data_IF_703496706380
#
_entry.id   IF_703496706380
#
_cell.length_a   1.000
_cell.length_b   1.000
_cell.length_c   1.000
_cell.angle_alpha   90.00
_cell.angle_beta   90.00
_cell.angle_gamma   90.00
#
_symmetry.space_group_name_H-M   'P 1'
#
loop_
_entity.id
_entity.type
_entity.pdbx_description
1 polymer ?
#
# COMPACT_ATOMS: atom_id res chain seq x y z
N UNK A 1 11.62 -3.88 15.48
CA UNK A 1 10.00 -5.25 15.24
C UNK A 1 10.27 -6.12 14.11
N UNK A 2 9.42 -7.24 14.52
CA UNK A 2 9.94 -8.26 13.60
C UNK A 2 8.18 -8.07 13.22
N UNK A 3 8.11 -8.60 11.81
CA UNK A 3 6.68 -9.40 10.92
C UNK A 3 6.30 -10.72 11.17
N UNK A 4 5.73 -11.23 12.30
CA UNK A 4 5.59 -12.40 12.65
C UNK A 4 4.60 -13.30 11.47
N UNK A 5 3.98 -12.83 10.33
CA UNK A 5 3.07 -13.01 9.63
C UNK A 5 2.26 -12.35 8.85
N UNK A 6 2.40 -12.25 7.77
CA UNK A 6 1.46 -11.40 6.73
C UNK A 6 0.17 -12.21 5.51
N UNK A 7 -1.13 -11.52 5.53
CA UNK A 7 -2.00 -11.76 4.76
C UNK A 7 -2.05 -11.15 3.51
N UNK A 8 -3.55 -11.54 2.86
CA UNK A 8 -3.31 -11.02 1.44
C UNK A 8 -5.20 -11.75 1.07
N UNK A 9 -5.56 -11.12 0.61
CA UNK A 9 -7.02 -11.28 0.05
C UNK A 9 -7.42 -10.30 -1.21
N UNK A 10 -7.12 -10.99 -2.49
CA UNK A 10 -7.32 -10.08 -3.51
C UNK A 10 -8.89 -10.17 -3.82
N UNK A 11 -9.14 -9.25 -5.24
CA UNK A 11 -10.25 -9.49 -5.49
C UNK A 11 -10.43 -10.17 -7.24
N UNK A 12 -10.97 -10.22 -7.82
CA UNK A 12 -11.13 -10.89 -9.24
C UNK A 12 -10.44 -10.43 -10.51
N UNK A 13 -10.11 -9.48 -10.29
CA UNK A 13 -9.37 -9.07 -11.39
C UNK A 13 -7.34 -8.95 -10.93
N UNK A 14 -7.69 -8.76 -9.83
CA UNK A 14 -6.03 -9.03 -9.12
C UNK A 14 -5.54 -10.59 -9.24
N UNK A 15 -6.46 -11.38 -8.56
CA UNK A 15 -6.44 -12.65 -8.89
C UNK A 15 -6.47 -13.05 -10.51
N UNK A 16 -6.46 -12.41 -11.63
CA UNK A 16 -6.02 -12.51 -12.77
C UNK A 16 -4.98 -12.24 -13.27
N UNK A 17 -4.50 -11.65 -12.41
CA UNK A 17 -2.78 -11.12 -12.57
C UNK A 17 -1.63 -11.78 -12.26
N UNK A 18 -0.51 -11.47 -12.91
CA UNK A 18 0.78 -11.78 -12.64
C UNK A 18 0.94 -12.84 -11.42
N UNK A 19 0.40 -11.84 -10.72
CA UNK A 19 1.37 -12.07 -8.92
C UNK A 19 -0.34 -12.91 -8.19
N UNK A 20 -0.91 -13.22 -8.94
CA UNK A 20 -2.52 -14.23 -8.65
C UNK A 20 -1.86 -15.69 -7.57
N UNK A 21 -1.04 -16.18 -7.62
CA UNK A 21 0.16 -17.31 -6.80
C UNK A 21 0.43 -16.89 -5.45
N UNK A 22 0.51 -15.54 -5.42
CA UNK A 22 1.39 -14.66 -3.69
C UNK A 22 0.27 -14.75 -2.92
N UNK A 23 -0.96 -14.49 -3.40
CA UNK A 23 -1.93 -14.23 -2.53
C UNK A 23 -2.61 -15.43 -1.92
N UNK A 24 -2.97 -15.24 -0.36
CA UNK A 24 -3.74 -15.84 0.16
C UNK A 24 -5.07 -16.58 0.01
N UNK A 25 -5.76 -15.73 -0.68
CA UNK A 25 -6.70 -15.94 -0.86
C UNK A 25 -7.17 -15.16 -1.77
N UNK A 26 -8.19 -15.53 -2.62
CA UNK A 26 -8.67 -15.00 -4.27
C UNK A 26 -9.90 -15.12 -4.24
N UNK A 27 -10.96 -13.92 -4.59
CA UNK A 27 -11.92 -14.17 -4.55
C UNK A 27 -12.51 -14.26 -5.93
N UNK A 28 -13.81 -14.99 -6.04
CA UNK A 28 -14.24 -15.21 -7.18
C UNK A 28 -15.31 -14.40 -7.73
N UNK A 29 -15.65 -13.50 -6.75
CA UNK A 29 -16.69 -12.03 -6.90
C UNK A 29 -16.28 -11.43 -5.66
N UNK A 30 -15.88 -10.20 -6.63
CA UNK A 30 -15.43 -9.02 -5.73
C UNK A 30 -16.68 -8.41 -4.83
N UNK A 31 -17.64 -9.16 -5.12
CA UNK A 31 -18.77 -8.79 -3.84
C UNK A 31 -18.57 -9.63 -2.49
N UNK A 32 -17.68 -10.94 -2.68
CA UNK A 32 -17.41 -11.45 -1.58
C UNK A 32 -18.46 -12.05 -0.46
N UNK A 33 -19.75 -11.84 -1.29
CA UNK A 33 -20.68 -12.52 -0.90
C UNK A 33 -21.46 -11.60 -0.09
N UNK A 34 -21.72 -10.48 -0.57
CA UNK A 34 -22.50 -9.01 0.51
C UNK A 34 -23.28 -8.27 -0.64
N UNK A 35 -24.05 -8.01 0.38
CA UNK A 35 -25.07 -7.08 -1.23
C UNK A 35 -24.91 -5.65 -1.13
N UNK A 36 -23.57 -5.14 -0.46
CA UNK A 36 -22.53 -3.91 -0.91
C UNK A 36 -21.43 -3.94 -1.26
N UNK A 37 -20.96 -2.82 -1.85
CA UNK A 37 -19.48 -2.56 -1.94
C UNK A 37 -18.70 -2.24 -0.77
N UNK A 38 -19.10 -1.59 -0.01
CA UNK A 38 -18.42 -1.46 1.49
C UNK A 38 -18.55 -2.73 2.48
N UNK A 39 -19.74 -3.05 2.47
CA UNK A 39 -19.23 -5.12 3.58
C UNK A 39 -18.45 -5.55 2.72
N UNK A 40 -18.53 -5.75 1.40
CA UNK A 40 -17.72 -6.13 0.61
C UNK A 40 -16.18 -6.30 0.82
N UNK A 41 -15.52 -4.76 1.36
CA UNK A 41 -14.63 -4.38 1.42
C UNK A 41 -14.00 -4.86 2.79
N UNK A 42 -15.07 -4.42 3.69
CA UNK A 42 -15.36 -5.09 5.29
C UNK A 42 -15.06 -6.60 5.40
N UNK A 43 -15.73 -7.33 4.17
CA UNK A 43 -15.43 -8.78 4.62
C UNK A 43 -14.06 -8.89 4.66
N UNK A 44 -13.81 -8.53 3.42
CA UNK A 44 -12.13 -8.89 2.59
C UNK A 44 -11.22 -8.89 3.64
N UNK A 45 -11.53 -7.23 4.49
CA UNK A 45 -10.03 -7.10 5.35
C UNK A 45 -10.39 -7.67 6.95
N UNK A 46 -11.76 -7.99 7.23
CA UNK A 46 -11.42 -8.82 8.34
C UNK A 46 -10.97 -10.38 7.81
N UNK A 47 -11.49 -10.65 6.41
CA UNK A 47 -10.92 -12.11 6.55
C UNK A 47 -9.58 -12.32 6.33
N UNK A 48 -8.58 -10.95 5.83
CA UNK A 48 -7.42 -10.60 5.66
C UNK A 48 -6.16 -10.83 7.20
N UNK A 49 -7.43 -10.16 8.28
CA UNK A 49 -6.59 -10.17 9.47
C UNK A 49 -7.03 -11.56 10.16
N UNK A 50 -7.98 -12.45 9.98
CA UNK A 50 -8.05 -13.74 10.45
C UNK A 50 -7.07 -14.32 10.13
N UNK A 51 -6.79 -14.34 8.71
CA UNK A 51 -5.59 -15.21 8.29
C UNK A 51 -4.43 -14.80 8.70
N UNK A 52 -4.17 -13.62 8.82
CA UNK A 52 -2.97 -13.20 9.39
C UNK A 52 -2.58 -13.57 11.35
N UNK A 53 -3.80 -13.40 11.91
CA UNK A 53 -3.90 -14.28 12.97
C UNK A 53 -3.63 -16.02 12.65
N UNK A 54 -4.02 -16.70 12.04
CA UNK A 54 -4.01 -18.17 12.26
C UNK A 54 -2.66 -18.19 11.82
N UNK A 55 -2.23 -18.03 10.93
CA UNK A 55 -0.70 -17.86 10.41
C UNK A 55 0.26 -17.32 11.26
N UNK A 56 -0.08 -15.92 12.43
CA UNK A 56 0.93 -15.84 13.49
C UNK A 56 0.84 -16.74 14.34
N UNK A 57 -0.05 -17.96 14.66
CA UNK A 57 -0.78 -18.12 16.04
C UNK A 57 -1.22 -17.76 17.10
N UNK A 58 -1.84 -16.41 16.79
CA UNK A 58 -1.59 -14.94 17.85
C UNK A 58 -3.49 -15.57 17.92
N UNK A 59 -3.85 -15.46 18.85
CA UNK A 59 -5.35 -15.32 19.04
C UNK A 59 -5.75 -13.46 19.06
N UNK A 60 -7.10 -13.41 18.36
CA UNK A 60 -7.35 -11.75 18.81
C UNK A 60 -7.19 -11.27 20.02
N UNK A 61 -7.79 -11.74 20.77
CA UNK A 61 -7.19 -11.14 22.10
C UNK A 61 -6.17 -11.15 22.55
N UNK A 62 -4.52 -11.40 22.00
CA UNK A 62 -3.64 -11.49 22.44
C UNK A 62 -2.92 -9.83 21.36
N UNK A 63 -3.71 -9.44 20.52
CA UNK A 63 -3.28 -8.30 19.48
C UNK A 63 -3.79 -7.00 21.29
N UNK A 64 -2.90 -6.46 21.01
CA UNK A 64 -2.44 -5.20 22.16
C UNK A 64 -3.35 -3.97 21.03
N UNK A 65 -3.05 -3.73 19.94
CA UNK A 65 -3.52 -2.60 19.19
C UNK A 65 -3.55 -3.19 17.68
N UNK A 66 -4.91 -2.53 17.11
CA UNK A 66 -5.17 -3.02 15.96
C UNK A 66 -4.40 -1.11 14.78
N UNK A 67 -3.76 -0.92 13.99
CA UNK A 67 -3.47 0.15 13.28
C UNK A 67 -3.93 -0.22 11.64
N UNK A 68 -5.01 0.69 11.12
CA UNK A 68 -5.10 0.57 9.67
C UNK A 68 -6.20 1.43 9.07
N UNK A 69 -5.97 1.23 7.63
CA UNK A 69 -7.04 2.30 6.59
C UNK A 69 -7.45 2.00 6.31
N UNK A 70 -8.73 2.73 5.35
CA UNK A 70 -9.17 2.48 3.92
C UNK A 70 -9.41 3.88 3.37
N UNK A 71 -9.79 3.72 1.81
CA UNK A 71 -9.71 4.97 1.06
C UNK A 71 -11.45 5.58 1.60
N UNK A 72 -12.19 4.70 2.23
CA UNK A 72 -13.65 5.58 2.21
C UNK A 72 -13.83 6.65 3.16
N UNK A 73 -14.93 7.45 3.25
CA UNK A 73 -14.79 8.17 4.57
C UNK A 73 -14.72 7.78 5.90
N UNK A 74 -14.37 8.68 6.70
CA UNK A 74 -14.50 8.30 7.97
C UNK A 74 -13.34 6.75 8.52
N UNK A 75 -12.64 5.78 7.40
CA UNK A 75 -12.16 4.61 7.34
C UNK A 75 -13.39 3.92 7.66
N UNK A 76 -14.70 3.64 7.07
CA UNK A 76 -15.37 2.67 7.13
C UNK A 76 -15.44 1.73 7.29
N UNK A 77 -14.13 1.31 6.29
CA UNK A 77 -13.95 -0.62 5.81
C UNK A 77 -13.62 -1.05 7.05
N UNK A 78 -11.90 -0.15 7.22
CA UNK A 78 -11.67 -0.64 8.64
C UNK A 78 -12.37 -0.82 9.78
N UNK A 79 -12.87 0.12 10.44
CA UNK A 79 -13.63 0.71 11.69
C UNK A 79 -14.68 -0.76 11.95
N UNK A 80 -15.33 -0.87 10.43
CA UNK A 80 -16.87 -1.74 10.41
C UNK A 80 -16.12 -2.93 10.12
N UNK A 81 -15.01 -3.48 9.47
CA UNK A 81 -14.96 -4.59 9.31
C UNK A 81 -13.67 -5.21 9.89
N UNK A 82 -12.94 -4.28 11.08
CA UNK A 82 -12.31 -5.21 12.49
C UNK A 82 -12.97 -5.08 13.56
N UNK A 83 -14.40 -4.49 14.06
CA UNK A 83 -14.90 -3.83 15.36
C UNK A 83 -14.99 -5.36 15.53
N UNK A 84 -15.25 -6.63 15.23
CA UNK A 84 -15.40 -7.91 16.04
C UNK A 84 -14.27 -8.37 16.27
N UNK A 85 -12.78 -7.81 15.93
CA UNK A 85 -11.61 -8.33 16.68
C UNK A 85 -11.82 -7.75 17.95
N UNK A 86 -12.84 -6.99 18.53
CA UNK A 86 -13.19 -5.81 19.93
C UNK A 86 -11.12 -5.62 20.70
N UNK A 87 -10.55 -5.25 19.74
CA UNK A 87 -9.61 -4.35 20.21
C UNK A 87 -9.16 -3.27 20.46
N UNK A 88 -8.12 -2.90 20.79
CA UNK A 88 -7.99 -1.16 20.28
C UNK A 88 -7.55 -0.53 18.84
N UNK A 89 -8.22 0.18 18.35
CA UNK A 89 -8.14 0.63 17.04
C UNK A 89 -7.33 2.19 17.11
N UNK A 90 -6.60 2.21 15.92
CA UNK A 90 -6.44 3.39 15.69
C UNK A 90 -6.83 3.54 14.07
N UNK A 91 -7.07 4.43 13.42
CA UNK A 91 -7.38 4.94 11.46
C UNK A 91 -6.26 5.55 11.49
N UNK A 92 -5.54 5.62 10.39
CA UNK A 92 -4.93 6.55 9.79
C UNK A 92 -4.56 7.09 8.77
N UNK A 93 -4.86 8.03 7.75
CA UNK A 93 -4.96 8.46 6.55
C UNK A 93 -3.76 9.06 5.89
N UNK A 94 -3.30 8.24 5.08
CA UNK A 94 -2.39 8.94 4.04
C UNK A 94 -2.80 8.40 2.74
N UNK A 95 -3.97 8.67 2.30
CA UNK A 95 -4.89 7.89 0.88
C UNK A 95 -4.17 6.27 1.10
N UNK A 96 -3.39 6.13 -0.56
CA UNK A 96 -3.17 4.41 -0.58
C UNK A 96 -1.40 5.02 0.17
N UNK A 97 -0.80 6.00 0.48
CA UNK A 97 0.14 5.95 1.47
C UNK A 97 -0.02 5.17 2.63
N UNK A 98 -1.25 4.88 3.32
CA UNK A 98 -1.55 4.43 4.66
C UNK A 98 -0.82 3.13 5.49
N UNK A 99 -0.69 2.15 4.12
CA UNK A 99 0.15 1.17 4.97
C UNK A 99 1.33 1.32 5.49
N UNK A 100 2.72 2.10 4.82
CA UNK A 100 3.50 2.74 5.59
C UNK A 100 3.59 3.77 7.14
N UNK A 101 2.60 4.64 6.71
CA UNK A 101 2.31 5.08 7.47
C UNK A 101 1.55 4.35 8.82
N UNK A 102 1.09 3.35 8.93
CA UNK A 102 0.32 2.47 9.81
C UNK A 102 1.47 1.87 10.41
N UNK A 103 2.49 1.03 9.81
CA UNK A 103 3.74 0.37 9.72
C UNK A 103 4.91 1.34 10.87
N UNK A 104 4.83 2.25 10.44
CA UNK A 104 5.55 3.49 10.93
C UNK A 104 4.91 4.23 12.60
N UNK A 105 3.55 4.21 12.62
CA UNK A 105 3.02 4.34 14.10
C UNK A 105 3.20 2.71 14.60
N UNK A 106 3.29 1.91 14.05
CA UNK A 106 3.26 0.53 14.97
C UNK A 106 4.71 0.48 15.31
N UNK A 107 5.65 0.97 14.88
CA UNK A 107 7.15 0.84 15.00
C UNK A 107 7.35 1.23 16.26
N UNK A 108 6.65 2.82 15.97
CA UNK A 108 6.64 3.06 17.57
C UNK A 108 6.32 2.90 18.54
N UNK A 109 4.93 2.41 18.27
CA UNK A 109 4.35 1.64 19.53
C UNK A 109 5.07 0.77 20.13
N UNK A 110 5.68 -0.39 19.12
CA UNK A 110 6.02 -1.37 19.56
C UNK A 110 7.72 -0.97 20.29
N UNK A 111 8.32 0.19 19.83
CA UNK A 111 10.05 0.38 20.59
C UNK A 111 9.48 1.16 21.23
N UNK A 112 8.51 1.68 21.95
CA UNK A 112 8.14 2.66 23.40
C UNK A 112 7.65 1.69 23.87
N UNK A 113 7.14 0.57 24.30
CA UNK A 113 6.87 -0.37 24.70
C UNK A 113 5.00 -0.05 25.14
N UNK A 114 4.31 0.94 24.41
CA UNK A 114 2.79 0.92 24.75
C UNK A 114 2.50 -0.39 23.95
N UNK A 115 2.65 -0.52 23.12
CA UNK A 115 2.53 -2.50 22.56
C UNK A 115 3.50 -3.15 21.87
N UNK A 116 2.95 -4.79 22.31
CA UNK A 116 3.90 -5.78 22.21
C UNK A 116 3.28 -6.64 20.81
N UNK A 117 2.60 -6.79 20.62
CA UNK A 117 1.85 -7.46 19.41
C UNK A 117 0.72 -6.67 18.81
N UNK A 118 0.89 -6.23 17.36
CA UNK A 118 0.13 -5.17 16.73
C UNK A 118 -0.30 -5.79 15.57
N UNK A 119 -1.28 -6.09 15.19
CA UNK A 119 -2.13 -6.22 13.91
C UNK A 119 -2.04 -4.88 12.99
N UNK A 120 -1.31 -5.03 11.71
CA UNK A 120 -1.60 -3.87 10.98
C UNK A 120 -2.11 -3.85 9.49
N UNK A 121 -2.77 -3.27 9.02
CA UNK A 121 -3.29 -3.64 7.41
C UNK A 121 -4.40 -2.35 6.81
N UNK A 122 -4.25 -2.54 5.41
CA UNK A 122 -5.02 -1.80 4.34
C UNK A 122 -6.03 -2.32 4.00
N UNK A 123 -7.34 -1.66 3.64
CA UNK A 123 -7.91 -2.18 2.18
C UNK A 123 -8.50 -1.02 0.95
N UNK A 124 -8.68 -1.68 0.14
CA UNK A 124 -9.65 -0.70 -0.88
C UNK A 124 -10.84 -1.71 -2.04
N UNK A 125 -11.54 -1.06 -2.68
CA UNK A 125 -12.21 -1.71 -3.54
C UNK A 125 -12.58 -0.58 -4.15
N UNK A 126 -12.05 -1.48 -5.93
CA UNK A 126 -12.36 -0.37 -7.15
C UNK A 126 -13.89 0.74 -6.64
N UNK A 127 -15.05 -0.41 -6.65
CA UNK A 127 -16.76 0.46 -6.97
C UNK A 127 -16.44 1.38 -5.54
N UNK A 128 -16.38 1.12 -4.73
CA UNK A 128 -16.15 1.94 -3.28
C UNK A 128 -15.37 3.52 -3.92
N UNK A 129 -13.81 3.17 -3.84
CA UNK A 129 -13.06 3.83 -4.54
C UNK A 129 -13.74 5.30 -5.53
N UNK A 130 -14.15 4.36 -6.45
CA UNK A 130 -14.21 5.15 -7.88
C UNK A 130 -15.94 6.43 -7.50
N UNK A 131 -16.61 5.58 -6.75
CA UNK A 131 -17.69 6.11 -6.78
C UNK A 131 -17.02 7.90 -5.27
N UNK A 132 -16.93 6.96 -4.62
CA UNK A 132 -16.27 8.41 -3.75
C UNK A 132 -15.12 9.69 -4.04
N UNK A 133 -13.98 8.93 -4.93
CA UNK A 133 -13.37 9.98 -5.77
C UNK A 133 -13.63 10.52 -6.89
N UNK A 134 -14.32 9.66 -8.07
CA UNK A 134 -14.11 9.85 -9.32
C UNK A 134 -16.15 10.00 -9.50
N UNK A 135 -16.28 9.03 -10.15
CA UNK A 135 -17.45 8.28 -10.77
C UNK A 135 -17.99 7.05 -10.31
N UNK A 136 -19.38 6.78 -9.92
CA UNK A 136 -19.53 5.30 -10.02
C UNK A 136 -19.45 4.32 -11.34
N UNK A 137 -18.54 3.58 -10.85
CA UNK A 137 -18.20 2.77 -12.00
C UNK A 137 -19.33 1.67 -12.80
N UNK A 138 -20.93 2.36 -12.26
CA UNK A 138 -22.18 1.58 -13.34
C UNK A 138 -22.26 3.13 -14.25
N UNK A 139 -21.44 3.82 -13.90
CA UNK A 139 -21.74 5.02 -15.28
C UNK A 139 -20.96 4.78 -16.54
N UNK A 140 -19.86 3.85 -16.55
CA UNK A 140 -19.02 3.01 -17.55
C UNK A 140 -18.13 4.39 -18.00
N UNK A 141 -17.55 5.05 -17.34
CA UNK A 141 -16.92 6.38 -18.10
C UNK A 141 -15.37 5.82 -18.35
N UNK A 142 -15.43 6.34 -19.61
CA UNK A 142 -14.27 6.27 -19.96
C UNK A 142 -12.63 6.70 -19.49
N UNK A 143 -11.84 6.03 -19.45
CA UNK A 143 -10.32 6.44 -18.74
C UNK A 143 -9.71 6.96 -19.54
N UNK A 144 -8.97 7.84 -19.40
CA UNK A 144 -7.58 8.17 -20.04
C UNK A 144 -6.09 7.27 -19.52
N UNK A 145 -5.46 7.03 -20.96
CA UNK A 145 -3.79 5.64 -20.66
C UNK A 145 -3.56 6.24 -19.36
N UNK A 146 -3.49 7.32 -19.16
CA UNK A 146 -2.90 7.69 -17.99
C UNK A 146 -3.34 7.24 -16.35
N UNK A 147 -4.91 6.62 -16.44
CA UNK A 147 -5.36 6.67 -15.22
C UNK A 147 -4.81 5.00 -14.92
N UNK A 148 -5.35 5.14 -13.36
CA UNK A 148 -5.20 3.71 -12.80
C UNK A 148 -6.42 2.91 -12.46
N UNK A 149 -6.31 2.01 -11.75
CA UNK A 149 -7.16 1.00 -11.46
C UNK A 149 -7.37 1.37 -10.17
N UNK A 150 -8.12 1.21 -9.41
CA UNK A 150 -7.94 0.86 -7.72
C UNK A 150 -8.14 -0.57 -7.44
N UNK A 151 -7.37 -1.26 -6.79
CA UNK A 151 -7.27 -2.32 -6.42
C UNK A 151 -8.25 -2.90 -5.50
N UNK A 152 -8.71 -3.81 -5.71
CA UNK A 152 -9.27 -4.51 -4.99
C UNK A 152 -9.25 -5.56 -3.72
N UNK A 153 -9.26 -5.49 -2.40
CA UNK A 153 -8.59 -6.62 -1.95
C UNK A 153 -7.98 -5.79 -0.56
N UNK A 154 -7.42 -6.32 0.17
CA UNK A 154 -7.02 -6.30 1.70
C UNK A 154 -5.57 -7.20 2.10
N UNK A 155 -5.26 -6.54 2.94
CA UNK A 155 -3.47 -7.11 3.43
C UNK A 155 -3.23 -6.62 4.71
N UNK A 156 -2.85 -7.47 5.37
CA UNK A 156 -2.77 -7.49 7.02
C UNK A 156 -0.91 -8.02 7.32
N UNK A 157 -0.91 -7.73 8.31
CA UNK A 157 0.38 -8.09 8.72
C UNK A 157 0.20 -8.12 10.46
N UNK A 158 0.91 -9.23 11.16
CA UNK A 158 1.46 -9.02 12.71
C UNK A 158 2.46 -8.65 13.00
N UNK A 159 2.79 -7.50 13.86
CA UNK A 159 4.03 -7.30 14.16
C UNK A 159 3.99 -7.47 15.84
N UNK A 160 5.41 -7.98 15.97
CA UNK A 160 5.90 -8.20 17.65
C UNK A 160 7.05 -7.67 17.85
N UNK A 161 7.21 -7.24 19.23
CA UNK A 161 8.70 -7.28 19.98
C UNK A 161 9.49 -8.35 19.79
N UNK A 162 10.57 -8.71 19.23
CA UNK A 162 11.24 -9.77 19.55
C UNK A 162 11.32 -10.72 19.26
N UNK A 163 10.35 -10.80 17.73
CA UNK A 163 9.85 -12.24 16.88
C UNK A 163 9.43 -11.45 15.91
N UNK A 164 9.45 -12.54 14.61
CA UNK A 164 9.39 -12.61 13.40
C UNK A 164 11.07 -12.32 12.45
N UNK A 165 10.85 -13.00 11.15
CA UNK A 165 12.24 -13.50 10.47
C UNK A 165 12.72 -11.99 10.02
N UNK A 166 11.43 -11.32 9.59
CA UNK A 166 11.87 -10.02 9.08
C UNK A 166 11.89 -8.76 10.25
N UNK A 167 12.71 -7.60 9.75
CA UNK A 167 12.51 -6.56 10.79
C UNK A 167 12.44 -5.47 9.93
N UNK A 168 11.19 -4.60 10.74
CA UNK A 168 11.18 -3.05 10.19
C UNK A 168 12.19 -2.81 10.85
N UNK A 169 13.49 -2.07 10.22
CA UNK A 169 14.85 -1.21 10.49
C UNK A 169 14.63 0.36 10.38
N UNK A 170 13.78 0.80 9.91
CA UNK A 170 13.85 2.41 9.35
C UNK A 170 12.78 2.28 8.84
N UNK A 171 12.00 3.47 9.65
CA UNK A 171 10.63 4.26 8.88
C UNK A 171 10.84 5.69 8.24
N UNK A 172 10.50 5.78 7.07
CA UNK A 172 10.81 7.77 6.88
C UNK A 172 9.16 8.46 6.79
N UNK A 173 8.90 9.45 7.68
CA UNK A 173 7.58 10.06 7.32
C UNK A 173 7.89 11.33 6.16
N UNK A 174 7.19 10.97 5.54
CA UNK A 174 7.79 12.35 4.10
C UNK A 174 6.46 13.36 4.62
N UNK A 175 6.64 14.53 3.62
CA UNK A 175 6.08 15.69 3.35
C UNK A 175 5.17 15.76 2.90
N UNK A 176 4.23 16.30 2.61
CA UNK A 176 2.94 16.79 1.22
C UNK A 176 3.91 17.72 0.40
N UNK A 177 3.73 17.29 -0.62
CA UNK A 177 4.34 18.00 -2.18
C UNK A 177 3.25 18.04 -3.26
N UNK A 178 3.39 19.30 -3.73
CA UNK A 178 2.26 19.59 -4.33
C UNK A 178 3.02 20.47 -5.88
N UNK A 179 2.30 19.62 -7.02
CA UNK A 179 3.48 20.03 -8.45
C UNK A 179 1.91 20.78 -9.16
N UNK A 180 1.09 20.99 -8.84
CA UNK A 180 -0.34 21.50 -9.28
C UNK A 180 -0.70 20.64 -10.07
N UNK A 181 -0.58 19.17 -9.92
CA UNK A 181 -1.50 18.54 -11.03
C UNK A 181 -2.97 18.67 -10.57
N UNK A 182 -4.03 18.82 -11.39
CA UNK A 182 -5.40 18.48 -11.00
C UNK A 182 -6.42 17.93 -11.48
N UNK A 183 -5.96 16.79 -12.62
CA UNK A 183 -6.23 15.61 -13.12
C UNK A 183 -6.71 14.50 -12.22
N UNK A 184 -7.41 13.77 -11.32
CA UNK A 184 -7.94 12.74 -10.86
C UNK A 184 -7.52 11.60 -11.84
N UNK A 185 -7.26 11.89 -12.57
CA UNK A 185 -6.82 10.71 -13.84
C UNK A 185 -5.26 10.37 -13.93
N UNK A 186 -4.56 11.38 -13.31
CA UNK A 186 -3.08 11.43 -13.27
C UNK A 186 -2.72 11.64 -11.89
N UNK A 187 -3.11 10.41 -10.86
CA UNK A 187 -2.56 10.34 -10.07
C UNK A 187 -1.02 9.93 -9.86
N UNK A 188 -0.51 8.87 -10.58
CA UNK A 188 0.86 8.61 -10.32
C UNK A 188 1.69 10.11 -10.61
N UNK A 189 1.77 11.23 -11.56
CA UNK A 189 2.28 12.33 -12.05
C UNK A 189 1.98 12.86 -10.55
N UNK A 190 1.15 12.96 -10.25
CA UNK A 190 0.72 13.72 -8.95
C UNK A 190 1.93 13.07 -7.89
N UNK A 191 1.98 12.08 -7.54
CA UNK A 191 2.35 11.24 -6.48
C UNK A 191 4.00 10.84 -6.27
N UNK A 192 4.41 10.84 -7.96
CA UNK A 192 6.07 10.59 -8.20
C UNK A 192 6.96 11.74 -7.25
N UNK A 193 6.95 13.27 -7.37
CA UNK A 193 7.52 14.11 -6.68
C UNK A 193 7.73 13.83 -5.08
N UNK A 194 6.63 12.92 -4.48
CA UNK A 194 6.61 12.71 -2.97
C UNK A 194 7.40 11.90 -3.06
N UNK A 195 7.12 10.45 -3.44
CA UNK A 195 7.84 9.18 -3.28
C UNK A 195 9.74 10.06 -3.64
N UNK A 196 10.16 10.75 -4.87
CA UNK A 196 11.42 11.42 -4.97
C UNK A 196 11.95 12.25 -3.78
N UNK A 197 11.30 13.04 -3.22
CA UNK A 197 11.49 13.29 -1.93
C UNK A 197 11.70 12.47 -0.71
N UNK A 198 10.80 11.93 -0.37
CA UNK A 198 10.74 10.77 0.27
C UNK A 198 12.25 9.73 0.39
N UNK A 199 12.13 9.37 -0.93
CA UNK A 199 13.68 8.47 -0.74
C UNK A 199 15.08 9.11 -0.51
N UNK A 200 14.77 10.46 -1.25
CA UNK A 200 16.04 11.42 -1.01
C UNK A 200 16.73 11.55 0.48
N UNK A 201 15.07 11.62 1.20
CA UNK A 201 15.14 12.02 2.65
C UNK A 201 15.79 10.59 3.21
N UNK A 202 14.85 9.60 2.90
CA UNK A 202 15.07 8.11 3.63
C UNK A 202 16.74 7.85 3.09
N UNK A 203 17.48 7.90 2.36
CA UNK A 203 18.46 7.99 1.78
C UNK A 203 19.81 8.62 2.42
N UNK A 204 19.44 10.14 2.45
CA UNK A 204 20.23 11.08 3.64
C UNK A 204 20.48 10.67 4.99
N UNK A 205 19.25 10.27 5.77
CA UNK A 205 19.33 10.00 7.18
C UNK A 205 19.74 8.43 7.69
N UNK A 206 19.60 7.90 6.54
CA UNK A 206 19.81 6.24 7.16
C UNK A 206 21.32 6.03 6.62
N UNK A 207 22.19 7.37 5.97
CA UNK A 207 23.38 7.22 5.33
C UNK A 207 23.75 6.02 3.82
N UNK A 208 22.64 5.57 3.30
CA UNK A 208 22.30 4.33 2.14
C UNK A 208 22.04 5.35 0.64
N UNK A 209 22.35 4.55 0.50
CA UNK A 209 22.00 4.78 -1.34
C UNK A 209 21.24 3.61 -2.27
N UNK A 210 20.36 3.62 -3.08
CA UNK A 210 19.49 2.79 -3.58
C UNK A 210 20.30 1.23 -3.61
N UNK A 211 21.47 1.23 -4.43
CA UNK A 211 22.28 0.24 -4.29
C UNK A 211 22.73 -0.60 -3.05
N UNK A 212 21.90 0.23 -2.39
CA UNK A 212 22.36 -0.67 -0.32
C UNK A 212 20.88 -1.38 -0.36
N UNK A 213 20.25 -1.02 -1.15
CA UNK A 213 18.72 -2.42 -1.20
C UNK A 213 18.61 -3.06 -2.62
N UNK A 214 18.11 -4.68 -1.71
CA UNK A 214 17.91 -5.17 -3.24
C UNK A 214 16.84 -4.74 -4.57
N UNK A 215 15.83 -4.48 -3.34
CA UNK A 215 14.65 -3.62 -4.31
C UNK A 215 13.74 -2.31 -3.66
N UNK A 216 13.63 -1.40 -4.25
CA UNK A 216 13.33 0.09 -3.74
C UNK A 216 11.48 -0.53 -4.48
N UNK A 217 10.56 -0.70 -3.79
CA UNK A 217 9.51 -0.22 -4.66
C UNK A 217 8.24 0.67 -3.79
N UNK A 218 7.42 1.42 -4.94
CA UNK A 218 6.84 2.33 -4.52
C UNK A 218 5.42 1.44 -4.47
N UNK A 219 4.05 2.70 -4.24
CA UNK A 219 2.95 1.54 -3.61
C UNK A 219 2.08 1.99 -4.88
N UNK A 220 1.72 3.02 -5.57
CA UNK A 220 1.11 3.06 -6.56
C UNK A 220 0.84 4.24 -7.74
N UNK A 221 2.41 4.36 -8.27
CA UNK A 221 2.62 5.10 -8.99
C UNK A 221 2.01 4.87 -10.61
N UNK A 222 1.83 3.67 -10.85
CA UNK A 222 1.76 3.11 -12.27
C UNK A 222 2.57 3.28 -13.22
N UNK A 223 2.85 2.81 -13.96
CA UNK A 223 3.98 2.65 -15.00
C UNK A 223 4.21 4.40 -15.55
N UNK A 224 2.72 5.03 -15.58
CA UNK A 224 3.31 6.41 -16.38
C UNK A 224 4.52 6.94 -14.62
N UNK A 225 3.90 7.11 -13.48
CA UNK A 225 4.30 7.84 -12.46
C UNK A 225 5.45 7.15 -11.86
N UNK A 226 6.01 5.62 -12.40
CA UNK A 226 7.19 5.30 -12.08
C UNK A 226 8.17 5.41 -12.96
N UNK A 227 8.21 5.84 -14.21
CA UNK A 227 8.79 6.44 -15.35
C UNK A 227 9.34 8.13 -14.93
N UNK A 228 8.14 8.56 -14.43
CA UNK A 228 8.49 9.67 -14.23
C UNK A 228 9.58 9.83 -12.59
N UNK A 229 9.15 9.21 -12.08
CA UNK A 229 10.30 8.82 -10.84
C UNK A 229 11.47 8.90 -11.14
N UNK A 230 11.91 8.19 -11.99
CA UNK A 230 13.16 7.41 -12.33
C UNK A 230 13.61 8.64 -13.02
N UNK A 231 12.92 9.48 -13.59
CA UNK A 231 13.32 10.56 -14.13
C UNK A 231 14.02 11.59 -12.96
N UNK A 232 13.19 11.64 -11.74
CA UNK A 232 13.31 12.41 -10.98
C UNK A 232 14.61 12.54 -10.25
N UNK A 233 14.56 11.03 -10.12
CA UNK A 233 15.93 10.46 -9.19
C UNK A 233 16.81 10.50 -9.43
N UNK A 234 17.24 10.48 -11.17
CA UNK A 234 18.35 10.48 -11.65
C UNK A 234 18.87 12.26 -12.02
N UNK A 235 17.36 12.88 -11.90
CA UNK A 235 17.54 14.44 -12.31
C UNK A 235 18.25 15.30 -11.28
N UNK A 236 17.71 14.92 -9.78
CA UNK A 236 18.23 15.29 -8.57
C UNK A 236 19.39 14.92 -8.18
N UNK A 237 20.10 13.90 -9.03
CA UNK A 237 21.19 12.93 -8.48
C UNK A 237 21.20 12.04 -7.63
N UNK A 238 20.10 11.86 -6.94
CA UNK A 238 19.64 10.44 -6.43
C UNK A 238 20.41 9.20 -6.55
N UNK A 239 20.22 8.83 -7.71
CA UNK A 239 20.86 7.81 -8.55
C UNK A 239 21.32 7.81 -10.43
N UNK A 240 21.98 7.05 -10.56
CA UNK A 240 22.42 7.37 -12.33
C UNK A 240 21.28 6.33 -12.84
N UNK A 241 21.25 6.01 -14.26
CA UNK A 241 19.66 6.09 -15.16
C UNK A 241 19.68 4.47 -14.52
N UNK A 242 20.71 3.93 -14.96
CA UNK A 242 20.56 2.11 -14.68
C UNK A 242 20.91 1.35 -13.61
N UNK A 243 20.57 2.67 -12.04
CA UNK A 243 20.45 2.10 -11.01
C UNK A 243 19.17 2.40 -10.20
N UNK A 244 18.42 3.39 -10.92
CA UNK A 244 16.74 3.92 -11.16
C UNK A 244 16.50 2.72 -11.94
N UNK A 245 16.55 2.42 -13.06
CA UNK A 245 15.65 1.14 -13.82
C UNK A 245 15.80 -0.65 -12.79
N UNK A 246 17.12 -0.52 -12.52
CA UNK A 246 16.96 -1.91 -12.03
C UNK A 246 16.53 -2.27 -10.17
N UNK A 247 16.51 -1.00 -9.70
CA UNK A 247 16.46 -0.55 -8.36
C UNK A 247 15.38 -0.66 -7.93
N UNK A 248 14.43 0.31 -8.66
CA UNK A 248 13.12 1.04 -8.26
C UNK A 248 12.07 0.56 -9.63
N UNK A 249 11.24 -0.34 -8.46
CA UNK A 249 9.93 -0.75 -8.83
C UNK A 249 8.40 -0.18 -8.33
N UNK A 250 7.35 -0.40 -9.15
CA UNK A 250 6.09 0.33 -8.48
C UNK A 250 5.26 -1.17 -8.34
N UNK A 251 4.77 -1.21 -7.23
CA UNK A 251 3.29 -1.85 -6.86
C UNK A 251 2.40 -2.11 -8.02
N UNK A 252 2.27 -0.93 -8.50
CA UNK A 252 0.69 -0.97 -9.39
C UNK A 252 1.17 -0.78 -10.18
N UNK A 253 2.33 -1.24 -10.95
CA UNK A 253 3.10 -1.92 -12.36
C UNK A 253 2.92 -3.28 -12.06
N UNK A 254 3.28 -3.79 -10.91
CA UNK A 254 3.75 -4.94 -10.71
C UNK A 254 2.25 -6.09 -10.55
N UNK A 255 0.88 -5.69 -10.29
CA UNK A 255 -0.06 -6.44 -9.57
C UNK A 255 -1.03 -6.49 -11.02
N UNK A 256 -0.87 -5.84 -12.31
CA UNK A 256 -1.55 -6.76 -13.56
C UNK A 256 -0.91 -6.36 -14.46
N UNK A 257 -1.41 -7.29 -15.11
CA UNK A 257 -0.71 -7.39 -16.95
C UNK A 257 -1.41 -6.26 -17.98
N UNK A 258 -0.23 -5.73 -18.12
CA UNK A 258 -1.22 -4.31 -18.97
C UNK A 258 -1.94 -5.11 -20.09
N UNK A 259 -2.43 -6.08 -20.51
CA UNK A 259 -3.52 -6.84 -21.26
C UNK A 259 -4.57 -6.47 -20.59
N UNK A 260 -4.45 -6.57 -19.40
CA UNK A 260 -6.26 -7.02 -18.62
C UNK A 260 -6.32 -5.91 -18.67
N UNK A 261 -7.72 -5.92 -18.94
CA UNK A 261 -9.25 -4.75 -18.92
C UNK A 261 -9.09 -3.47 -18.14
N UNK A 262 -9.53 -2.88 -18.72
CA UNK A 262 -9.21 -1.59 -17.53
C UNK A 262 -8.19 -0.86 -16.84
N UNK A 263 -7.31 -1.60 -17.08
CA UNK A 263 -5.96 -1.13 -16.36
C UNK A 263 -5.08 -0.17 -16.37
N UNK A 264 -4.98 0.30 -17.49
CA UNK A 264 -4.18 1.29 -18.19
C UNK A 264 -3.07 1.73 -17.59
N UNK A 265 -2.60 2.47 -16.89
CA UNK A 265 -1.22 2.71 -16.31
C UNK A 265 -1.47 1.95 -15.47
N UNK A 266 -2.01 0.82 -14.71
CA UNK A 266 -1.81 0.21 -13.53
C UNK A 266 -2.53 0.04 -11.99
N UNK A 267 -2.34 -0.59 -11.06
CA UNK A 267 -3.18 -0.71 -10.20
C UNK A 267 -2.64 0.63 -9.34
N UNK A 268 -3.63 1.14 -8.21
CA UNK A 268 -3.57 1.97 -7.12
C UNK A 268 -4.55 1.89 -6.05
N UNK A 269 -4.29 2.76 -4.89
CA UNK A 269 -5.35 2.23 -3.60
C UNK A 269 -4.23 1.70 -2.97
N UNK A 270 -5.06 1.66 -1.51
CA UNK A 270 -4.34 1.53 -0.23
C UNK A 270 -4.06 -0.34 -0.46
N UNK A 271 -4.68 -0.62 -0.58
CA UNK A 271 -4.44 -2.46 -0.86
C UNK A 271 -3.11 -2.70 -1.92
N UNK A 272 -3.02 -1.93 -2.58
CA UNK A 272 -2.06 -1.85 -3.58
C UNK A 272 -0.95 -2.06 -3.20
N UNK A 273 -0.26 -1.35 -2.71
CA UNK A 273 1.01 -1.33 -1.97
C UNK A 273 1.05 -3.34 -0.74
N UNK A 274 -0.12 -3.00 -0.32
CA UNK A 274 -0.24 -3.91 0.50
C UNK A 274 -0.53 -5.24 0.28
N UNK A 275 -1.23 -5.79 -0.63
CA UNK A 275 -1.05 -7.08 -1.55
C UNK A 275 0.07 -7.29 -2.20
N UNK A 276 0.99 -6.68 -3.15
CA UNK A 276 2.06 -6.77 -3.63
C UNK A 276 2.69 -7.03 -2.36
N UNK A 277 3.21 -6.05 -1.70
CA UNK A 277 4.07 -6.21 -0.53
C UNK A 277 3.99 -7.61 0.56
N UNK A 278 3.24 -7.92 0.86
CA UNK A 278 2.49 -8.85 2.02
C UNK A 278 2.54 -10.13 1.28
N UNK A 279 2.14 -10.17 0.15
CA UNK A 279 1.97 -11.27 -0.96
C UNK A 279 3.31 -11.75 -1.64
N UNK A 280 3.33 -11.10 -2.55
CA UNK A 280 4.68 -11.38 -3.11
C UNK A 280 6.09 -11.00 -2.98
N UNK A 281 6.17 -9.86 -2.45
CA UNK A 281 7.54 -9.63 -2.26
C UNK A 281 8.40 -10.26 -0.85
N UNK A 282 7.56 -10.50 0.07
CA UNK A 282 7.53 -11.26 1.33
C UNK A 282 8.02 -12.81 1.16
N UNK A 283 7.34 -13.34 -0.17
CA UNK A 283 7.56 -14.34 -0.36
C UNK A 283 9.06 -14.73 -1.49
N UNK A 284 9.43 -13.57 -1.75
CA UNK A 284 11.12 -13.21 -2.52
C UNK A 284 11.71 -13.01 -1.39
N UNK A 285 11.63 -12.48 0.04
CA UNK A 285 12.55 -12.59 1.16
C UNK A 285 12.11 -14.04 1.18
N UNK A 286 11.50 -14.77 1.96
CA UNK A 286 11.53 -15.99 2.58
C UNK A 286 12.26 -17.16 1.52
N UNK A 287 12.13 -16.95 -0.21
CA UNK A 287 12.63 -17.45 -1.34
C UNK A 287 14.69 -17.19 -1.53
N UNK A 288 14.74 -15.97 -0.28
CA UNK A 288 15.91 -15.34 -0.32
C UNK A 288 16.45 -14.19 -1.72
N UNK A 289 15.81 -14.19 -2.48
CA UNK A 289 16.03 -13.37 -3.45
C UNK A 289 16.02 -11.74 -3.07
N UNK A 290 15.24 -11.33 -1.82
CA UNK A 290 15.30 -9.91 -1.12
C UNK A 290 15.59 -10.43 -0.18
N UNK A 291 16.82 -9.67 0.24
CA UNK A 291 17.35 -9.67 2.15
C UNK A 291 17.33 -7.99 2.49
N UNK A 292 17.47 -7.08 1.54
CA UNK A 292 17.00 -5.70 2.04
C UNK A 292 15.87 -5.12 0.76
N UNK A 293 14.81 -4.57 1.66
CA UNK A 293 13.22 -4.16 0.51
C UNK A 293 13.08 -2.87 1.61
N UNK A 294 13.49 -1.72 0.54
CA UNK A 294 12.46 -0.54 1.12
C UNK A 294 11.05 -0.30 0.59
N UNK A 295 9.99 -0.37 1.22
CA UNK A 295 8.81 0.36 0.17
C UNK A 295 8.32 1.77 0.84
N UNK A 296 8.27 2.17 -0.52
CA UNK A 296 7.82 3.99 -0.28
C UNK A 296 6.49 3.94 -1.38
N UNK A 297 5.31 3.91 -0.02
CA UNK A 297 4.28 3.95 -0.43
C UNK A 297 3.50 5.40 -1.22
N UNK A 298 2.66 5.41 -2.10
CA UNK A 298 2.51 6.72 -2.56
C UNK A 298 0.82 7.07 -2.22
N UNK A 299 0.67 8.28 -1.97
CA UNK A 299 -0.92 8.93 -1.43
C UNK A 299 -1.36 9.86 -2.43
N UNK A 300 -2.30 10.22 -3.10
CA UNK A 300 -2.78 11.40 -3.32
C UNK A 300 -3.91 11.46 -2.95
N UNK A 301 -3.60 12.85 -2.57
CA UNK A 301 -4.63 13.30 -1.22
C UNK A 301 -5.64 13.96 -1.87
N UNK A 302 -6.46 13.30 -2.60
CA UNK A 302 -7.80 13.66 -3.35
C UNK A 302 -8.88 13.61 -2.74
N UNK A 303 -9.82 14.76 -2.62
CA UNK A 303 -11.01 14.75 -2.27
C UNK A 303 -12.14 15.01 -3.73
N UNK A 304 -13.35 14.63 -3.50
CA UNK A 304 -14.39 14.92 -4.53
C UNK A 304 -14.39 16.29 -4.58
N UNK A 305 -14.73 16.77 -3.58
CA UNK A 305 -15.19 18.45 -3.22
C UNK A 305 -13.94 19.07 -4.03
N UNK A 306 -12.56 19.03 -3.18
CA UNK A 306 -11.70 19.83 -3.90
C UNK A 306 -11.18 19.71 -5.19
N UNK A 307 -11.33 18.47 -5.82
CA UNK A 307 -11.45 18.18 -7.71
C UNK A 307 -12.37 19.11 -7.80
N UNK A 308 -13.28 19.03 -7.73
CA UNK A 308 -14.86 19.58 -8.23
C UNK A 308 -14.67 21.34 -8.02
N UNK A 309 -13.48 21.80 -6.78
CA UNK A 309 -13.41 23.54 -6.85
C UNK A 309 -12.38 23.85 -7.40
N UNK A 310 -11.52 22.39 -8.29
CA UNK A 310 -10.54 22.96 -9.57
C UNK A 310 -9.14 23.33 -8.52
N UNK A 311 -9.03 22.43 -7.41
CA UNK A 311 -7.89 22.80 -6.34
C UNK A 311 -6.78 21.60 -7.27
N UNK A 312 -5.62 22.01 -6.69
CA UNK A 312 -4.65 20.49 -6.84
C UNK A 312 -4.68 19.45 -6.37
N UNK A 313 -4.12 18.72 -6.82
CA UNK A 313 -3.74 17.54 -5.86
C UNK A 313 -2.79 17.26 -5.31
N UNK A 314 -2.56 17.61 -3.82
CA UNK A 314 -1.06 17.25 -3.27
C UNK A 314 -0.90 16.36 -2.82
N UNK A 315 0.01 15.45 -2.95
CA UNK A 315 0.55 14.08 -2.85
C UNK A 315 1.78 14.04 -1.04
N UNK A 316 1.29 12.43 -0.61
CA UNK A 316 2.22 12.22 0.10
C UNK A 316 3.08 10.98 0.21
N UNK A 317 4.00 10.56 0.73
CA UNK A 317 4.70 9.52 0.60
C UNK A 317 5.46 9.37 1.80
N UNK A 318 5.55 7.87 2.12
CA UNK A 318 5.81 6.87 3.14
C UNK A 318 7.03 5.72 3.27
N UNK A 319 8.03 5.81 4.13
CA UNK A 319 8.94 4.86 3.41
C UNK A 319 9.51 3.97 4.73
N UNK A 320 9.51 2.83 4.47
CA UNK A 320 9.63 1.50 5.20
C UNK A 320 10.49 0.53 4.78
N UNK A 321 11.58 0.42 5.19
CA UNK A 321 12.90 -0.57 5.14
C UNK A 321 12.50 -2.15 6.06
N UNK A 322 12.87 -2.87 5.13
CA UNK A 322 12.38 -4.70 5.92
C UNK A 322 13.70 -5.24 5.44
N UNK A 323 13.99 -6.13 6.97
CA UNK A 323 15.85 -6.47 6.50
C UNK A 323 15.29 -7.45 7.23
N UNK A 324 15.88 -9.12 6.94
CA UNK A 324 16.19 -10.38 7.58
C UNK A 324 16.41 -9.58 9.20
N UNK A 325 16.37 -10.53 9.69
CA UNK A 325 16.71 -10.12 11.75
C UNK A 325 18.55 -11.41 11.51
N UNK A 326 18.81 -10.72 12.49
CA UNK A 326 20.23 -11.70 12.34
C UNK A 326 19.54 -12.84 13.81
#
# INVERSE_FOLDING_TARGET
MGVVATSTVAGTLEAQGPLSDAFDLRLDDDRAGQDTWERAEQAMFRRAAEIACEKAATHPSDLDLVIGADLNAQLTSFYMGLRPLARPMLGVYSACASICEALAVAGLAVATGFADVVLVGTSSHTSTAERQFRYPTEYGVQRPPTAQRTVTGAGTAILARGRGKWQITHATIGEIADFGVRSPWEMGAAMAPAACDTLRQHLADTGRSLGDYDLVVTGDLGRVGLDILRHLLVEQGVASAPVAEERVQDCGAMIYDENQPEVFSGGSGAACSTLVTFGHLFREMERGHIHRLLVCATGALLSQVSAQQGDTIPSISHAIAFERGD
#
